data_IF_116534106287
#
_entry.id   IF_116534106287
#
_cell.length_a   1.000
_cell.length_b   1.000
_cell.length_c   1.000
_cell.angle_alpha   90.00
_cell.angle_beta   90.00
_cell.angle_gamma   90.00
#
_symmetry.space_group_name_H-M   'P 1'
#
loop_
_entity.id
_entity.type
_entity.pdbx_description
1 polymer ?
#
# COMPACT_ATOMS: atom_id res chain seq x y z
N UNK A 1 42.79 -26.92 17.18
CA UNK A 1 42.85 -26.81 16.09
C UNK A 1 43.32 -25.28 15.76
N UNK A 2 44.54 -25.30 15.46
CA UNK A 2 44.96 -23.59 15.48
C UNK A 2 44.51 -23.13 14.54
N UNK A 3 43.63 -21.89 14.78
CA UNK A 3 43.35 -20.81 13.85
C UNK A 3 44.76 -20.56 13.13
N UNK A 4 44.80 -20.97 12.00
CA UNK A 4 46.21 -20.48 11.19
C UNK A 4 45.36 -20.13 10.42
N UNK A 5 45.95 -18.19 10.32
CA UNK A 5 46.26 -17.48 8.72
C UNK A 5 45.48 -16.26 8.75
N UNK A 6 44.06 -16.41 9.62
CA UNK A 6 43.19 -15.31 9.54
C UNK A 6 44.14 -14.02 9.63
N UNK A 7 44.19 -12.61 8.64
CA UNK A 7 44.97 -11.85 8.82
C UNK A 7 46.28 -11.47 8.46
N UNK A 8 46.82 -11.82 7.47
CA UNK A 8 48.32 -12.19 6.84
C UNK A 8 49.01 -10.82 6.48
N UNK A 9 48.14 -9.38 6.80
CA UNK A 9 48.21 -8.26 6.98
C UNK A 9 48.26 -7.64 8.29
N UNK A 10 48.89 -6.56 8.47
CA UNK A 10 48.68 -5.35 9.66
C UNK A 10 47.42 -5.04 9.55
N UNK A 11 47.12 -4.59 8.80
CA UNK A 11 45.75 -3.53 7.89
C UNK A 11 44.49 -5.00 8.53
N UNK A 12 44.38 -5.81 7.72
CA UNK A 12 43.14 -7.04 8.05
C UNK A 12 42.84 -7.22 9.43
N UNK A 13 44.23 -7.30 10.62
CA UNK A 13 43.92 -7.61 11.96
C UNK A 13 43.11 -6.74 12.86
N UNK A 14 43.11 -5.66 11.91
CA UNK A 14 42.68 -4.85 12.86
C UNK A 14 40.94 -4.49 12.54
N UNK A 15 40.51 -5.58 11.90
CA UNK A 15 39.39 -5.50 11.56
C UNK A 15 38.96 -7.05 12.39
N UNK A 16 39.29 -8.16 12.08
CA UNK A 16 38.75 -9.19 12.23
C UNK A 16 38.65 -9.80 13.49
N UNK A 17 37.48 -10.15 13.98
CA UNK A 17 36.51 -10.63 15.33
C UNK A 17 36.16 -9.01 15.90
N UNK A 18 36.15 -7.88 15.59
CA UNK A 18 36.01 -6.80 16.17
C UNK A 18 33.90 -6.30 15.55
N UNK A 19 33.45 -5.59 16.13
CA UNK A 19 31.66 -5.03 16.11
C UNK A 19 32.22 -3.64 15.86
N UNK A 20 31.67 -3.16 14.20
CA UNK A 20 31.73 -2.08 14.12
C UNK A 20 30.32 -1.43 14.08
N UNK A 21 29.74 -0.25 14.11
CA UNK A 21 28.09 0.11 14.15
C UNK A 21 27.84 0.74 12.56
N UNK A 22 26.85 0.39 12.10
CA UNK A 22 26.95 1.22 10.93
C UNK A 22 25.67 2.19 11.14
N UNK A 23 26.31 3.26 9.92
CA UNK A 23 25.30 4.45 10.39
C UNK A 23 23.99 4.09 10.46
N UNK A 24 23.48 3.40 10.01
CA UNK A 24 22.03 3.46 9.58
C UNK A 24 21.36 1.92 10.19
N UNK A 25 21.83 0.55 10.10
CA UNK A 25 21.09 -0.61 10.53
C UNK A 25 22.19 -1.09 11.46
N UNK A 26 22.55 -0.75 12.47
CA UNK A 26 22.67 -1.30 13.66
C UNK A 26 23.88 -2.11 13.57
N UNK A 27 24.13 -2.60 14.74
CA UNK A 27 26.06 -3.28 14.45
C UNK A 27 26.28 -4.51 13.92
N UNK A 28 27.37 -4.94 13.20
CA UNK A 28 27.60 -6.06 12.58
C UNK A 28 29.28 -6.63 13.14
N UNK A 29 29.55 -8.00 12.67
CA UNK A 29 30.84 -8.32 13.37
C UNK A 29 31.72 -8.61 12.28
N UNK A 30 32.96 -8.70 12.00
CA UNK A 30 34.03 -8.63 10.58
C UNK A 30 34.44 -10.17 11.08
N UNK A 31 33.68 -11.61 10.51
CA UNK A 31 33.87 -12.43 10.85
C UNK A 31 34.95 -13.24 9.83
N UNK A 32 35.52 -12.71 9.10
CA UNK A 32 36.52 -12.98 7.64
C UNK A 32 37.53 -11.82 7.52
N UNK A 33 38.88 -11.69 7.51
CA UNK A 33 39.56 -10.56 7.07
C UNK A 33 40.86 -10.70 6.11
N UNK A 34 40.53 -11.76 5.10
CA UNK A 34 41.65 -12.11 4.21
C UNK A 34 42.33 -10.65 3.46
N UNK A 35 41.97 -10.01 3.41
CA UNK A 35 42.04 -8.59 2.51
C UNK A 35 41.16 -7.72 2.88
N UNK A 36 41.64 -6.19 2.85
CA UNK A 36 41.19 -4.82 3.29
C UNK A 36 39.77 -4.72 2.42
N UNK A 37 39.72 -5.37 1.14
CA UNK A 37 39.14 -5.20 0.12
C UNK A 37 37.60 -6.39 -0.24
N UNK A 38 37.87 -7.42 1.01
CA UNK A 38 36.99 -8.36 0.83
C UNK A 38 37.43 -9.00 2.05
N UNK A 39 36.62 -8.20 3.10
CA UNK A 39 35.88 -8.86 4.14
C UNK A 39 34.65 -9.50 4.44
N UNK A 40 34.48 -10.18 5.64
CA UNK A 40 33.26 -11.17 5.96
C UNK A 40 32.29 -10.05 6.97
N UNK A 41 31.32 -8.83 7.12
CA UNK A 41 30.50 -9.36 7.64
C UNK A 41 29.67 -9.54 7.81
N UNK A 42 28.99 -9.59 9.10
CA UNK A 42 27.94 -10.22 9.82
C UNK A 42 27.17 -9.28 10.47
N UNK A 43 25.99 -8.91 10.00
CA UNK A 43 24.92 -8.13 11.28
C UNK A 43 24.35 -8.78 12.52
N UNK A 44 24.24 -8.59 13.39
CA UNK A 44 24.24 -9.33 15.09
C UNK A 44 22.67 -9.45 14.93
N UNK A 45 21.60 -8.68 14.43
CA UNK A 45 20.21 -8.42 14.48
C UNK A 45 19.66 -9.44 13.95
N UNK A 46 20.02 -9.18 12.10
CA UNK A 46 19.70 -10.09 10.90
C UNK A 46 20.17 -11.34 10.53
N UNK A 47 21.73 -11.78 11.17
CA UNK A 47 22.30 -12.60 10.83
C UNK A 47 22.70 -12.31 9.19
N UNK A 48 22.32 -11.27 9.05
CA UNK A 48 23.11 -10.90 7.27
C UNK A 48 24.44 -10.84 7.01
N UNK A 49 24.88 -11.62 6.04
CA UNK A 49 26.05 -11.66 5.62
C UNK A 49 26.60 -11.11 4.05
N UNK A 50 27.67 -10.22 4.41
CA UNK A 50 27.59 -9.22 3.53
C UNK A 50 29.18 -9.28 3.18
N UNK A 51 29.73 -9.01 1.82
CA UNK A 51 31.30 -8.81 1.69
C UNK A 51 31.32 -7.45 1.42
N UNK A 52 31.89 -6.33 2.27
CA UNK A 52 32.66 -5.30 2.22
C UNK A 52 34.32 -5.47 2.45
N UNK A 53 34.72 -3.72 2.27
CA UNK A 53 35.51 -3.19 2.06
C UNK A 53 36.18 -2.03 3.63
N UNK A 54 37.04 -2.24 3.76
CA UNK A 54 37.52 -1.53 4.69
C UNK A 54 37.22 0.27 5.05
N UNK A 55 36.88 0.40 3.44
CA UNK A 55 36.44 2.23 3.59
C UNK A 55 35.12 2.37 3.83
N UNK A 56 34.11 1.50 3.17
CA UNK A 56 32.83 1.14 4.06
C UNK A 56 32.76 0.92 5.46
N UNK A 57 33.66 -0.18 6.08
CA UNK A 57 33.64 -0.20 7.81
C UNK A 57 34.29 0.75 8.27
N UNK A 58 35.55 2.03 7.43
CA UNK A 58 35.46 2.86 8.17
C UNK A 58 35.07 4.11 8.68
N UNK A 59 33.93 3.92 7.50
CA UNK A 59 32.98 5.12 6.89
C UNK A 59 31.76 4.82 8.11
N UNK A 60 31.32 3.52 8.15
CA UNK A 60 30.17 3.22 8.68
C UNK A 60 29.00 2.98 7.33
N UNK A 61 29.63 3.08 6.45
CA UNK A 61 28.63 3.15 5.16
C UNK A 61 27.87 1.59 4.89
N UNK A 62 28.63 0.73 5.26
CA UNK A 62 27.90 -0.46 5.51
C UNK A 62 26.61 -0.92 5.59
N UNK A 63 25.66 -1.23 4.51
CA UNK A 63 23.98 -1.68 4.69
C UNK A 63 23.79 -2.63 4.86
N UNK A 64 22.78 -3.30 5.50
CA UNK A 64 22.06 -4.09 5.95
C UNK A 64 21.07 -4.12 4.88
N UNK A 65 20.78 -4.80 3.61
CA UNK A 65 19.46 -4.68 2.83
C UNK A 65 18.15 -5.16 3.82
N UNK A 66 18.39 -6.33 4.75
CA UNK A 66 17.24 -6.88 5.57
C UNK A 66 16.79 -6.04 6.84
N UNK A 67 17.97 -4.93 7.09
CA UNK A 67 17.14 -4.37 8.43
C UNK A 67 16.06 -3.45 8.11
N UNK A 68 15.27 -3.74 9.08
CA UNK A 68 14.20 -3.17 9.46
C UNK A 68 13.84 -1.49 9.52
N UNK A 69 14.68 -0.89 8.44
CA UNK A 69 14.70 0.50 8.70
C UNK A 69 13.83 1.63 8.43
N UNK A 70 12.63 0.74 7.55
CA UNK A 70 11.19 1.38 7.45
C UNK A 70 9.73 1.02 8.22
N UNK A 71 9.77 1.96 9.10
CA UNK A 71 8.80 2.12 10.13
C UNK A 71 8.92 0.81 11.00
N UNK A 72 9.93 0.20 11.22
CA UNK A 72 10.66 -0.33 11.87
C UNK A 72 9.94 -1.97 11.39
N UNK A 73 9.55 -1.97 10.55
CA UNK A 73 9.29 -3.21 9.84
C UNK A 73 9.89 -3.81 8.37
N UNK A 74 9.86 -2.48 7.86
CA UNK A 74 9.64 -2.72 6.60
C UNK A 74 11.62 -2.60 5.86
N UNK A 75 12.00 -3.51 5.31
CA UNK A 75 13.14 -3.75 4.57
C UNK A 75 13.85 -3.56 3.25
N UNK A 76 15.04 -3.10 2.19
CA UNK A 76 15.34 -3.36 1.15
C UNK A 76 14.83 -4.30 0.46
N UNK A 77 15.38 -5.62 1.08
CA UNK A 77 15.62 -6.78 0.57
C UNK A 77 16.86 -6.88 -1.04
N UNK A 78 16.57 -7.69 -1.96
CA UNK A 78 17.20 -7.60 -2.82
C UNK A 78 17.14 -6.39 -4.03
N UNK A 79 16.26 -5.71 -3.79
CA UNK A 79 15.90 -4.62 -4.50
C UNK A 79 17.17 -3.64 -5.10
N UNK A 80 17.03 -3.58 -6.42
CA UNK A 80 18.44 -2.93 -6.97
C UNK A 80 18.52 -1.72 -6.71
N UNK A 81 17.51 -0.91 -6.89
CA UNK A 81 17.36 0.90 -6.41
C UNK A 81 16.06 0.99 -6.14
N UNK A 82 15.79 2.33 -5.00
CA UNK A 82 14.58 2.94 -4.66
C UNK A 82 14.50 3.82 -5.68
N UNK A 83 15.10 4.21 -6.70
CA UNK A 83 15.36 5.60 -7.58
C UNK A 83 15.77 5.37 -8.88
N UNK A 84 15.01 5.98 -9.74
CA UNK A 84 15.31 5.77 -11.41
C UNK A 84 16.58 6.27 -12.11
N UNK A 85 17.08 5.88 -13.39
CA UNK A 85 18.13 6.45 -13.77
C UNK A 85 18.34 7.76 -13.29
N UNK A 86 17.15 8.67 -13.12
CA UNK A 86 16.80 10.52 -13.11
C UNK A 86 17.26 10.86 -11.64
N UNK A 87 17.06 9.86 -10.69
CA UNK A 87 17.20 10.08 -9.22
C UNK A 87 15.65 10.19 -8.64
N UNK A 88 15.15 10.35 -9.29
CA UNK A 88 13.82 10.25 -9.28
C UNK A 88 13.00 9.00 -8.45
N UNK A 89 12.26 9.06 -6.82
CA UNK A 89 11.93 7.75 -6.66
C UNK A 89 10.96 6.70 -7.40
N UNK A 90 11.54 5.61 -7.35
CA UNK A 90 10.76 4.48 -8.12
C UNK A 90 8.91 4.74 -7.45
N UNK A 91 8.32 4.40 -8.44
CA UNK A 91 6.14 4.66 -8.32
C UNK A 91 6.40 3.28 -7.13
N UNK A 92 6.16 2.20 -7.53
CA UNK A 92 6.49 1.03 -6.36
C UNK A 92 7.07 1.44 -4.96
N UNK A 93 8.02 1.95 -4.92
CA UNK A 93 8.29 2.40 -3.54
C UNK A 93 7.69 3.48 -3.52
N UNK A 94 7.49 4.43 -3.54
CA UNK A 94 6.28 5.55 -3.04
C UNK A 94 5.38 4.62 -2.68
N UNK A 95 4.40 3.69 -3.21
CA UNK A 95 3.04 3.13 -2.88
C UNK A 95 3.83 2.31 -1.69
N UNK A 96 4.95 1.65 -1.52
CA UNK A 96 5.55 0.78 -0.30
C UNK A 96 5.23 1.60 0.60
N UNK A 97 6.44 2.95 0.45
CA UNK A 97 6.37 3.43 1.48
C UNK A 97 5.05 4.18 2.06
N UNK A 98 4.38 4.33 1.40
CA UNK A 98 2.67 5.18 2.02
C UNK A 98 2.11 3.97 2.66
N UNK A 99 2.05 2.68 2.53
CA UNK A 99 1.67 1.84 2.59
C UNK A 99 1.98 1.50 4.08
N UNK A 100 3.45 1.29 4.52
CA UNK A 100 3.93 0.89 5.56
C UNK A 100 3.75 2.44 6.36
N UNK A 101 4.08 3.65 6.18
CA UNK A 101 3.37 4.95 6.55
C UNK A 101 1.90 5.10 7.23
N UNK A 102 0.71 4.29 6.25
CA UNK A 102 -0.67 4.39 7.40
C UNK A 102 -0.63 3.42 8.27
N UNK A 103 0.17 2.16 8.25
CA UNK A 103 -0.26 1.35 9.03
C UNK A 103 0.90 1.18 10.40
N UNK A 104 2.47 1.81 9.88
CA UNK A 104 3.04 1.85 11.94
C UNK A 104 3.71 3.31 11.38
N UNK A 105 3.24 4.58 10.86
CA UNK A 105 3.85 5.72 10.93
C UNK A 105 3.12 6.29 12.34
N UNK A 106 3.82 7.58 12.60
CA UNK A 106 3.29 8.26 13.72
C UNK A 106 1.78 8.96 13.96
N UNK A 107 1.11 8.82 12.93
CA UNK A 107 -0.11 9.36 12.89
C UNK A 107 -1.11 8.40 13.05
N UNK A 108 -2.00 8.56 14.29
CA UNK A 108 -2.68 7.49 14.31
C UNK A 108 -4.00 8.16 13.32
N UNK A 109 -4.47 7.43 12.39
CA UNK A 109 -5.90 7.57 11.32
C UNK A 109 -6.48 6.74 11.45
N UNK A 110 -7.65 7.19 12.19
CA UNK A 110 -9.09 6.32 12.58
C UNK A 110 -8.98 5.18 11.15
N UNK A 111 -8.72 5.73 10.07
CA UNK A 111 -10.01 4.87 8.76
C UNK A 111 -8.31 3.60 8.69
N UNK A 112 -7.08 3.49 9.41
CA UNK A 112 -5.99 2.60 9.37
C UNK A 112 -5.58 1.91 10.55
N UNK A 113 -6.49 2.50 11.50
CA UNK A 113 -6.16 1.75 12.92
C UNK A 113 -6.59 0.22 12.79
N UNK A 114 -5.62 -0.68 13.57
CA UNK A 114 -5.42 -2.04 13.20
C UNK A 114 -5.64 -2.58 11.73
N UNK A 115 -4.90 -2.15 11.26
CA UNK A 115 -4.61 -2.26 9.53
C UNK A 115 -2.86 -2.67 9.62
N UNK A 116 -2.84 -3.64 8.80
CA UNK A 116 -1.22 -4.29 8.99
C UNK A 116 -0.92 -4.39 7.60
N UNK A 117 0.29 -4.82 7.06
CA UNK A 117 1.55 -5.26 6.11
C UNK A 117 1.06 -6.97 6.77
N UNK A 118 0.82 -7.16 5.11
CA UNK A 118 1.94 -8.82 5.46
C UNK A 118 3.09 -9.21 5.28
N UNK A 119 4.14 -10.03 5.51
CA UNK A 119 5.11 -10.02 5.81
C UNK A 119 6.37 -10.13 4.73
N UNK A 120 5.87 -10.59 3.74
CA UNK A 120 6.13 -11.15 2.31
C UNK A 120 6.47 -9.28 1.69
N UNK A 121 5.14 -8.60 1.96
CA UNK A 121 5.16 -6.88 1.63
C UNK A 121 6.02 -6.05 2.84
N UNK A 122 6.80 -6.75 3.70
CA UNK A 122 8.14 -5.98 4.99
C UNK A 122 9.07 -5.83 3.25
N UNK A 123 8.98 -7.03 3.11
CA UNK A 123 10.44 -6.73 1.89
C UNK A 123 10.24 -5.85 0.66
N UNK A 124 11.08 -4.74 0.44
CA UNK A 124 10.10 -4.20 -0.56
C UNK A 124 10.66 -4.86 -2.30
N UNK A 125 11.83 -5.82 -2.18
CA UNK A 125 12.10 -6.21 -2.97
C UNK A 125 10.80 -7.26 -3.50
N UNK A 126 10.05 -7.85 -2.61
CA UNK A 126 8.92 -8.83 -2.98
C UNK A 126 7.94 -7.74 -3.36
N UNK A 127 7.64 -6.63 -2.86
CA UNK A 127 6.45 -6.00 -3.32
C UNK A 127 6.50 -5.27 -5.11
N UNK A 128 8.18 -5.23 -4.79
CA UNK A 128 8.50 -4.66 -6.37
C UNK A 128 7.61 -5.36 -7.05
N UNK A 129 8.57 -6.90 -7.39
CA UNK A 129 7.96 -7.81 -7.72
C UNK A 129 6.73 -8.14 -8.37
N UNK A 130 5.63 -7.78 -6.90
CA UNK A 130 4.62 -8.02 -7.02
C UNK A 130 3.73 -7.06 -7.56
N UNK A 131 3.94 -5.80 -7.49
CA UNK A 131 3.90 -4.38 -8.56
C UNK A 131 3.65 -4.77 -9.82
N UNK A 132 5.46 -5.36 -10.14
CA UNK A 132 5.13 -5.18 -11.58
C UNK A 132 4.31 -6.09 -12.40
N UNK A 133 3.85 -7.35 -11.95
CA UNK A 133 2.94 -8.46 -11.76
C UNK A 133 1.53 -7.67 -12.49
N UNK A 134 1.39 -6.03 -11.53
CA UNK A 134 0.19 -5.56 -11.45
C UNK A 134 -0.35 -4.67 -12.93
N UNK A 135 -1.95 -5.17 -13.42
CA UNK A 135 -2.13 -4.69 -14.76
C UNK A 135 -1.93 -2.64 -14.44
N UNK A 136 -2.58 -2.73 -13.33
CA UNK A 136 -2.49 -1.17 -13.25
C UNK A 136 -1.42 -0.36 -13.05
N UNK A 137 -0.13 -1.13 -12.88
CA UNK A 137 1.05 -0.62 -12.60
C UNK A 137 1.88 0.77 -13.35
N UNK A 138 1.38 1.22 -14.80
CA UNK A 138 1.63 2.19 -15.77
C UNK A 138 0.79 3.65 -15.46
N UNK A 139 -1.00 3.06 -14.78
CA UNK A 139 -1.79 3.81 -14.88
C UNK A 139 -1.01 5.29 -14.15
N UNK A 140 -1.31 6.45 -14.33
CA UNK A 140 -1.13 7.69 -14.00
C UNK A 140 -1.19 7.89 -12.73
N UNK A 141 -2.83 7.90 -12.19
CA UNK A 141 -3.61 8.16 -11.07
C UNK A 141 -4.23 6.85 -10.80
N UNK A 142 -3.55 6.21 -10.42
CA UNK A 142 -4.03 4.77 -9.77
C UNK A 142 -3.45 4.87 -8.46
N UNK A 143 -4.42 4.04 -7.78
CA UNK A 143 -4.01 3.85 -6.28
C UNK A 143 -3.71 2.34 -5.87
N UNK A 144 -2.97 2.08 -5.08
CA UNK A 144 -3.45 1.08 -4.03
C UNK A 144 -4.13 1.00 -3.13
N UNK A 145 -5.02 0.26 -2.92
CA UNK A 145 -6.28 -0.43 -2.72
C UNK A 145 -6.50 -1.88 -1.91
N UNK A 146 -6.44 -2.19 -0.85
CA UNK A 146 -7.03 -3.24 0.16
C UNK A 146 -8.21 -3.82 0.15
N UNK A 147 -9.69 -2.55 0.40
CA UNK A 147 -10.59 -2.96 0.56
C UNK A 147 -11.74 -3.42 -0.54
N UNK A 148 -11.65 -3.08 -1.58
CA UNK A 148 -12.35 -3.22 -2.62
C UNK A 148 -12.53 -4.87 -3.20
N UNK A 149 -11.40 -5.61 -3.15
CA UNK A 149 -11.32 -7.31 -2.82
C UNK A 149 -12.04 -8.08 -1.72
N UNK A 150 -11.81 -7.69 -0.67
CA UNK A 150 -11.83 -8.29 0.77
C UNK A 150 -12.92 -7.06 1.39
N UNK A 151 -13.94 -6.85 1.74
CA UNK A 151 -14.90 -5.63 2.55
C UNK A 151 -14.20 -6.04 3.76
N UNK A 152 -13.47 -4.93 4.39
CA UNK A 152 -13.34 -4.70 5.99
C UNK A 152 -11.57 -5.16 5.91
N UNK A 153 -11.46 -5.88 5.12
CA UNK A 153 -9.76 -5.79 5.29
C UNK A 153 -8.57 -5.15 5.75
N UNK A 154 -8.08 -5.88 6.70
CA UNK A 154 -7.47 -4.77 7.87
C UNK A 154 -5.94 -5.25 7.42
N UNK A 155 -5.51 -5.81 6.08
CA UNK A 155 -4.12 -6.34 5.68
C UNK A 155 -4.00 -6.08 4.52
N UNK A 156 -2.85 -5.10 4.15
CA UNK A 156 -2.38 -5.39 3.02
C UNK A 156 -1.24 -6.49 2.84
N UNK A 157 -2.07 -7.10 1.31
CA UNK A 157 -1.05 -8.69 1.47
C UNK A 157 -1.47 -8.52 -0.38
N UNK A 158 -0.58 -9.59 -0.76
CA UNK A 158 -0.79 -10.05 -2.19
C UNK A 158 -2.21 -10.69 -2.82
N UNK A 159 -2.82 -10.66 -2.18
CA UNK A 159 -4.35 -11.33 -2.59
C UNK A 159 -5.45 -10.49 -2.11
N UNK A 160 -5.06 -9.40 -1.30
CA UNK A 160 -5.74 -8.64 -1.03
C UNK A 160 -5.68 -7.47 -1.38
N UNK A 161 -4.78 -6.77 -2.16
CA UNK A 161 -4.07 -5.90 -2.77
C UNK A 161 -4.62 -5.49 -4.55
N UNK A 162 -4.78 -4.47 -4.84
CA UNK A 162 -4.78 -4.12 -5.79
C UNK A 162 -4.51 -2.54 -6.57
N UNK A 163 -4.10 -2.52 -7.58
CA UNK A 163 -4.08 -1.14 -8.56
C UNK A 163 -5.11 -0.47 -9.17
N UNK A 164 -5.86 0.34 -8.56
CA UNK A 164 -7.52 1.04 -9.61
C UNK A 164 -7.28 2.25 -9.88
N UNK A 165 -7.74 3.09 -10.64
CA UNK A 165 -7.72 4.04 -11.13
C UNK A 165 -8.55 5.11 -10.27
N UNK A 166 -8.31 6.03 -9.80
CA UNK A 166 -8.59 7.11 -8.66
C UNK A 166 -10.51 7.14 -8.85
N UNK A 167 -10.63 6.90 -9.90
CA UNK A 167 -11.64 7.08 -10.29
C UNK A 167 -13.06 5.54 -9.67
N UNK A 168 -12.27 4.41 -9.85
CA UNK A 168 -12.91 3.41 -9.13
C UNK A 168 -12.72 3.20 -7.72
N UNK A 169 -11.56 3.44 -7.60
CA UNK A 169 -11.37 3.69 -5.48
C UNK A 169 -12.50 4.74 -5.02
N UNK A 170 -12.83 5.50 -5.57
CA UNK A 170 -13.45 6.44 -4.86
C UNK A 170 -14.89 6.20 -5.22
N UNK A 171 -15.36 5.13 -6.08
CA UNK A 171 -16.53 4.59 -6.48
C UNK A 171 -16.84 3.97 -5.05
N UNK A 172 -15.69 2.59 -4.94
CA UNK A 172 -15.85 1.57 -3.87
C UNK A 172 -15.74 2.58 -2.25
N UNK A 173 -15.04 3.72 -2.12
CA UNK A 173 -14.71 4.05 -0.96
C UNK A 173 -16.13 4.28 -0.36
N UNK A 174 -16.25 3.87 0.97
CA UNK A 174 -17.27 4.27 2.13
C UNK A 174 -17.37 5.35 2.38
N UNK A 175 -17.59 5.94 1.95
CA UNK A 175 -18.44 7.11 2.19
C UNK A 175 -19.55 7.49 3.05
N UNK A 176 -19.07 7.26 4.09
CA UNK A 176 -20.03 6.96 5.24
C UNK A 176 -21.30 7.37 4.99
N UNK A 177 -21.89 6.70 5.26
CA UNK A 177 -23.60 6.58 4.74
C UNK A 177 -24.27 8.18 5.31
N UNK A 178 -24.42 8.80 3.98
CA UNK A 178 -24.76 9.89 4.67
C UNK A 178 -26.74 9.80 4.63
N UNK A 179 -27.19 8.72 5.73
CA UNK A 179 -28.47 8.46 5.82
C UNK A 179 -29.72 10.19 6.04
N UNK A 180 -29.94 10.36 5.72
CA UNK A 180 -30.53 11.71 5.65
C UNK A 180 -31.39 10.95 6.35
N UNK A 181 -31.91 11.65 7.91
CA UNK A 181 -32.72 11.73 9.21
C UNK A 181 -34.18 12.29 9.10
N UNK A 182 -35.07 12.03 8.65
CA UNK A 182 -36.29 12.88 9.23
C UNK A 182 -36.73 13.35 10.04
N UNK A 183 -37.49 14.29 10.54
CA UNK A 183 -38.06 15.06 11.44
C UNK A 183 -38.13 14.23 12.47
N UNK A 184 -38.72 12.64 12.22
CA UNK A 184 -39.21 11.90 13.27
C UNK A 184 -37.80 11.31 13.91
N UNK A 185 -37.23 11.15 13.28
CA UNK A 185 -35.67 10.57 13.67
C UNK A 185 -35.56 9.15 12.74
N UNK A 186 -36.80 8.78 11.50
CA UNK A 186 -36.50 7.97 10.91
C UNK A 186 -35.30 8.03 10.03
N UNK A 187 -34.41 7.63 9.63
CA UNK A 187 -33.61 7.25 8.86
C UNK A 187 -34.74 7.16 7.18
N UNK A 188 -33.55 7.86 5.82
CA UNK A 188 -34.10 7.31 5.02
C UNK A 188 -32.76 6.52 3.99
N UNK A 189 -33.53 5.82 2.99
CA UNK A 189 -32.96 4.33 2.03
C UNK A 189 -31.20 5.51 1.71
N UNK A 190 -30.38 4.83 1.86
CA UNK A 190 -29.02 5.72 1.12
C UNK A 190 -29.79 6.09 -0.25
N UNK A 191 -28.62 7.45 -0.62
CA UNK A 191 -29.12 8.28 -1.58
C UNK A 191 -30.56 8.74 -1.82
N UNK A 192 -31.49 8.85 -0.57
CA UNK A 192 -32.30 9.58 -0.47
C UNK A 192 -32.72 10.27 0.55
N UNK A 193 -33.29 11.77 -0.07
CA UNK A 193 -33.79 12.92 0.82
C UNK A 193 -34.76 13.53 1.16
N UNK A 194 -34.89 13.58 1.59
CA UNK A 194 -36.40 15.48 1.34
C UNK A 194 -36.16 16.17 1.21
N UNK A 195 -36.92 16.66 -0.05
CA UNK A 195 -36.45 18.21 -0.43
C UNK A 195 -38.04 18.72 0.31
N UNK A 196 -37.51 19.68 1.28
CA UNK A 196 -38.63 20.85 1.35
C UNK A 196 -39.38 21.69 0.27
N UNK A 197 -38.44 22.58 -1.08
CA UNK A 197 -39.00 23.14 -1.67
C UNK A 197 -40.13 22.50 -2.61
N UNK A 198 -39.28 21.25 -3.23
CA UNK A 198 -40.23 20.23 -4.17
C UNK A 198 -41.09 19.67 -3.30
N UNK A 199 -41.29 19.48 -1.95
CA UNK A 199 -42.42 18.88 -1.28
C UNK A 199 -42.47 17.14 -2.25
N UNK A 200 -40.90 16.76 -2.31
CA UNK A 200 -40.72 15.41 -3.09
C UNK A 200 -39.62 14.94 -2.15
N UNK A 201 -39.71 13.52 -2.50
CA UNK A 201 -38.35 12.62 -2.31
C UNK A 201 -37.30 12.66 -3.17
N UNK A 202 -35.84 13.06 -2.85
CA UNK A 202 -35.03 13.46 -3.85
C UNK A 202 -33.97 12.32 -4.05
N UNK A 203 -33.83 11.79 -5.02
CA UNK A 203 -32.65 10.72 -5.73
C UNK A 203 -31.37 11.63 -5.90
N UNK A 204 -30.48 11.46 -4.75
CA UNK A 204 -29.27 12.31 -5.05
C UNK A 204 -28.25 10.86 -5.13
N UNK A 205 -27.32 10.93 -6.48
CA UNK A 205 -26.11 10.55 -6.63
C UNK A 205 -25.12 11.28 -7.37
N UNK A 206 -23.63 11.78 -6.73
CA UNK A 206 -22.62 12.03 -7.63
C UNK A 206 -21.84 11.30 -8.50
N UNK A 207 -22.01 11.12 -9.73
CA UNK A 207 -21.19 10.65 -10.68
C UNK A 207 -19.82 11.37 -10.87
N UNK A 208 -18.63 11.13 -10.13
CA UNK A 208 -17.48 11.89 -10.53
C UNK A 208 -17.39 13.38 -10.35
N UNK A 209 -18.49 13.75 -10.17
CA UNK A 209 -18.47 15.44 -10.41
C UNK A 209 -19.69 15.97 -11.00
N UNK A 210 -20.39 15.21 -11.75
CA UNK A 210 -21.50 15.13 -12.00
C UNK A 210 -22.89 15.29 -10.85
N UNK A 211 -23.96 15.49 -10.61
CA UNK A 211 -25.14 15.34 -9.32
C UNK A 211 -26.04 15.35 -10.53
N UNK A 212 -26.34 13.78 -10.33
CA UNK A 212 -27.68 13.63 -10.42
C UNK A 212 -28.74 13.30 -9.93
N UNK A 213 -29.69 14.04 -9.94
CA UNK A 213 -30.88 14.33 -9.28
C UNK A 213 -32.07 14.29 -9.82
N UNK A 214 -33.46 13.33 -9.22
CA UNK A 214 -34.44 13.62 -9.20
C UNK A 214 -35.34 13.61 -8.43
N UNK A 215 -36.84 13.73 -8.68
CA UNK A 215 -37.82 13.82 -7.35
C UNK A 215 -38.51 13.02 -7.76
N UNK A 216 -39.27 12.44 -6.34
CA UNK A 216 -40.05 11.47 -6.28
C UNK A 216 -41.57 11.41 -5.54
N UNK A 217 -42.64 10.77 -5.34
CA UNK A 217 -43.66 10.79 -4.58
C UNK A 217 -43.38 10.04 -3.41
N UNK A 218 -42.26 9.09 -3.58
CA UNK A 218 -42.41 8.32 -2.61
C UNK A 218 -40.88 7.80 -2.47
N UNK A 219 -40.37 7.48 -0.98
CA UNK A 219 -39.17 7.03 -0.90
C UNK A 219 -38.49 5.46 -1.68
N UNK A 220 -39.21 4.74 -1.98
CA UNK A 220 -38.90 3.54 -2.58
C UNK A 220 -38.46 4.08 -4.40
N UNK A 221 -39.74 4.83 -5.00
CA UNK A 221 -39.33 5.59 -6.12
C UNK A 221 -37.74 5.95 -6.06
N UNK A 222 -37.77 6.79 -5.16
CA UNK A 222 -36.21 8.01 -5.18
C UNK A 222 -35.12 6.52 -5.07
N UNK A 223 -35.10 5.67 -4.23
CA UNK A 223 -33.82 5.03 -3.76
C UNK A 223 -33.58 3.74 -5.19
N UNK A 224 -35.21 3.39 -5.78
CA UNK A 224 -34.74 2.62 -7.08
C UNK A 224 -34.08 3.34 -8.59
N UNK A 225 -34.51 4.77 -8.43
CA UNK A 225 -33.52 5.65 -9.17
C UNK A 225 -32.27 5.41 -8.56
N UNK A 226 -31.74 5.96 -7.59
CA UNK A 226 -30.45 6.15 -6.70
C UNK A 226 -29.70 4.78 -7.23
N UNK A 227 -29.74 3.36 -6.95
CA UNK A 227 -29.46 2.56 -7.06
C UNK A 227 -29.59 2.09 -8.72
N UNK A 228 -30.32 2.29 -10.16
CA UNK A 228 -30.39 2.52 -10.56
C UNK A 228 -29.23 3.27 -11.53
N UNK A 229 -28.91 4.51 -10.84
CA UNK A 229 -27.83 5.49 -11.11
C UNK A 229 -26.61 5.13 -11.24
N UNK A 230 -26.00 4.05 -9.65
CA UNK A 230 -25.37 3.59 -9.09
C UNK A 230 -24.84 2.86 -9.67
N UNK A 231 -25.25 1.58 -9.93
CA UNK A 231 -25.40 0.41 -10.46
C UNK A 231 -24.83 0.57 -12.16
N UNK A 232 -25.49 1.78 -13.01
CA UNK A 232 -25.30 1.85 -14.03
C UNK A 232 -23.56 1.94 -14.29
N UNK A 233 -23.35 3.40 -13.00
CA UNK A 233 -22.13 3.81 -13.13
C UNK A 233 -21.24 2.87 -12.86
N UNK A 234 -21.49 2.16 -12.33
CA UNK A 234 -20.58 0.92 -11.47
C UNK A 234 -20.00 0.22 -13.11
N UNK A 235 -20.68 0.03 -13.78
CA UNK A 235 -20.83 -0.99 -15.44
C UNK A 235 -20.08 -0.02 -16.40
N UNK A 236 -20.43 1.12 -16.47
CA UNK A 236 -19.52 2.47 -17.36
C UNK A 236 -17.79 2.18 -16.79
N UNK A 237 -18.03 2.38 -15.35
CA UNK A 237 -16.70 2.22 -15.08
C UNK A 237 -15.64 0.76 -15.46
N UNK A 238 -16.80 -0.46 -15.41
CA UNK A 238 -16.04 -1.62 -15.68
C UNK A 238 -15.02 -1.76 -17.15
N UNK A 239 -16.68 -1.18 -17.93
CA UNK A 239 -16.07 -1.13 -19.44
C UNK A 239 -15.06 -0.09 -19.65
N UNK A 240 -15.35 1.44 -19.02
CA UNK A 240 -13.73 2.18 -19.50
C UNK A 240 -12.44 1.59 -18.77
N UNK A 241 -12.66 0.80 -17.63
CA UNK A 241 -11.07 0.52 -17.44
C UNK A 241 -10.95 -1.16 -18.02
N UNK A 242 -11.98 -1.86 -18.49
CA UNK A 242 -11.90 -3.34 -19.18
C UNK A 242 -10.07 -3.51 -19.51
N UNK A 243 -9.47 -4.73 -18.92
CA UNK A 243 -8.45 -5.29 -19.53
C UNK A 243 -7.37 -4.53 -18.75
N UNK A 244 -7.76 -2.99 -18.36
CA UNK A 244 -6.26 -1.99 -17.66
C UNK A 244 -6.53 -1.87 -16.35
N UNK A 245 -7.79 -2.62 -15.27
CA UNK A 245 -7.90 -3.03 -14.36
C UNK A 245 -7.79 -4.95 -13.64
N UNK A 246 -7.63 -5.29 -12.66
CA UNK A 246 -7.62 -6.12 -11.68
C UNK A 246 -8.95 -7.16 -12.45
N UNK A 247 -9.10 -8.46 -13.08
CA UNK A 247 -10.15 -8.90 -13.38
C UNK A 247 -10.96 -9.01 -12.21
N UNK A 248 -10.74 -9.60 -10.99
CA UNK A 248 -11.91 -9.21 -9.37
C UNK A 248 -12.33 -8.21 -9.32
N UNK A 249 -11.48 -7.00 -9.59
CA UNK A 249 -12.36 -5.37 -9.57
C UNK A 249 -13.23 -5.51 -10.74
N UNK A 250 -13.12 -5.34 -12.06
CA UNK A 250 -13.84 -5.82 -13.52
C UNK A 250 -15.15 -6.65 -13.03
N UNK A 251 -14.62 -7.94 -12.04
CA UNK A 251 -15.91 -8.54 -12.15
C UNK A 251 -17.09 -7.92 -10.82
N UNK A 252 -16.57 -7.53 -9.89
CA UNK A 252 -16.91 -6.71 -9.03
C UNK A 252 -17.70 -5.66 -9.43
N UNK A 253 -17.24 -4.70 -10.04
CA UNK A 253 -17.84 -3.68 -10.99
C UNK A 253 -19.24 -3.50 -11.83
N UNK A 254 -18.85 -5.07 -12.27
CA UNK A 254 -19.90 -5.55 -13.63
C UNK A 254 -21.24 -5.76 -12.66
N UNK A 255 -21.43 -6.70 -11.59
CA UNK A 255 -22.20 -7.35 -10.70
C UNK A 255 -22.44 -6.58 -9.95
N UNK A 256 -21.76 -5.01 -9.56
CA UNK A 256 -22.23 -4.19 -8.26
C UNK A 256 -23.67 -4.07 -8.37
N UNK A 257 -24.26 -4.40 -6.93
CA UNK A 257 -25.83 -4.13 -6.60
C UNK A 257 -25.94 -3.24 -5.43
N UNK A 258 -26.73 -2.38 -5.23
CA UNK A 258 -26.81 -1.45 -4.06
C UNK A 258 -27.68 -2.04 -3.69
N UNK A 259 -27.70 -2.39 -2.12
CA UNK A 259 -28.27 -2.40 -0.98
C UNK A 259 -29.17 -1.66 -0.02
N UNK A 260 -30.30 -1.75 0.68
CA UNK A 260 -30.82 -1.21 1.30
C UNK A 260 -29.83 -0.44 2.74
N UNK A 261 -28.85 -1.91 2.42
CA UNK A 261 -28.15 -1.55 4.09
C UNK A 261 -26.93 -0.86 3.72
N UNK A 262 -26.30 -0.19 2.40
CA UNK A 262 -25.26 0.11 2.10
C UNK A 262 -25.17 1.41 2.75
#
# INVERSE_FOLDING_TARGET
MKDSNYGKSRKTRDYYGKVFLSNSCGYYQITLANSTDRMRAVFLQTNTVLTVDARQVDTGSVVDPYYPSMRGVGYHGEAESTIDENGKQLKEYIYWYCMLDRCYGNKELEAYKDCIVSEEFHDFSYFQKWFHNQVGRYGKDFHLDKDILSVDCKIYAEDTCVLVPSEVNMFFAKTGARTHTNSKGVKYPIGVSWSKSMKKFASNYNNGGEKILSYHDNEWSAFLAYKQAKENRAKELAEKWRGQIDNRVYEKLINYKVLLTD
#
